data_IF_662974148938
#
_entry.id   IF_662974148938
#
_cell.length_a   1.000
_cell.length_b   1.000
_cell.length_c   1.000
_cell.angle_alpha   90.00
_cell.angle_beta   90.00
_cell.angle_gamma   90.00
#
_symmetry.space_group_name_H-M   'P 1'
#
loop_
_entity.id
_entity.type
_entity.pdbx_description
1 polymer ?
#
# COMPACT_ATOMS: atom_id res chain seq x y z
N UNK A 1 34.88 32.46 8.68
CA UNK A 1 34.50 30.95 9.35
C UNK A 1 33.14 30.25 9.10
N UNK A 2 32.92 29.59 7.96
CA UNK A 2 31.65 28.77 7.56
C UNK A 2 31.13 27.95 8.48
N UNK A 3 29.94 28.54 8.60
CA UNK A 3 28.88 27.42 9.87
C UNK A 3 27.90 26.91 8.95
N UNK A 4 28.68 25.54 8.32
CA UNK A 4 27.77 24.55 7.88
C UNK A 4 26.60 24.00 8.70
N UNK A 5 25.66 24.51 9.03
CA UNK A 5 24.63 23.88 10.10
C UNK A 5 24.36 22.81 8.89
N UNK A 6 24.58 21.59 9.48
CA UNK A 6 23.24 20.38 9.09
C UNK A 6 21.75 20.35 9.19
N UNK A 7 21.57 20.90 8.01
CA UNK A 7 20.14 21.01 8.07
C UNK A 7 19.32 19.15 8.63
N UNK A 8 18.27 19.30 9.19
CA UNK A 8 18.24 17.94 9.66
C UNK A 8 17.32 16.84 9.00
N UNK A 9 18.07 15.76 8.61
CA UNK A 9 18.05 14.80 7.98
C UNK A 9 16.59 14.06 7.64
N UNK A 10 15.41 14.78 8.37
CA UNK A 10 14.34 14.40 8.30
C UNK A 10 13.02 15.20 7.81
N UNK A 11 13.54 15.97 6.53
CA UNK A 11 13.05 16.98 5.38
C UNK A 11 13.13 16.45 4.54
N UNK A 12 13.70 15.24 4.10
CA UNK A 12 13.99 15.06 2.72
C UNK A 12 13.62 13.19 2.74
N UNK A 13 12.51 12.83 2.46
CA UNK A 13 11.71 11.77 2.15
C UNK A 13 10.08 11.51 1.32
N UNK A 14 10.23 12.51 0.70
CA UNK A 14 9.73 12.40 -0.69
C UNK A 14 7.90 12.43 -0.80
N UNK A 15 7.07 12.76 0.27
CA UNK A 15 5.54 12.65 -0.24
C UNK A 15 5.35 13.62 -1.23
N UNK A 16 5.99 14.87 -1.02
CA UNK A 16 5.18 15.87 -2.20
C UNK A 16 5.38 15.41 -3.40
N UNK A 17 6.66 15.20 -3.89
CA UNK A 17 6.73 14.46 -5.57
C UNK A 17 5.96 13.50 -5.91
N UNK A 18 6.09 12.33 -5.14
CA UNK A 18 5.23 11.90 -5.43
C UNK A 18 3.83 11.87 -6.21
N UNK A 19 2.72 12.56 -5.18
CA UNK A 19 1.78 13.13 -5.41
C UNK A 19 1.74 13.91 -7.08
N UNK A 20 3.16 14.71 -7.07
CA UNK A 20 2.94 15.20 -8.35
C UNK A 20 3.26 14.55 -9.83
N UNK A 21 3.78 13.48 -9.70
CA UNK A 21 4.42 12.37 -10.42
C UNK A 21 3.15 11.82 -10.77
N UNK A 22 1.87 11.37 -10.05
CA UNK A 22 0.34 10.35 -10.19
C UNK A 22 -0.10 11.59 -10.75
N UNK A 23 -0.21 12.98 -10.39
CA UNK A 23 -1.00 13.84 -11.14
C UNK A 23 -0.55 14.21 -12.36
N UNK A 24 0.68 14.27 -13.06
CA UNK A 24 1.05 14.17 -14.19
C UNK A 24 1.15 12.94 -15.12
N UNK A 25 0.88 11.70 -13.91
CA UNK A 25 0.73 10.29 -15.15
C UNK A 25 -0.92 10.30 -15.30
N UNK A 26 -1.79 10.64 -14.54
CA UNK A 26 -3.29 10.67 -14.26
C UNK A 26 -3.43 11.76 -15.59
N UNK A 27 -3.18 12.99 -15.47
CA UNK A 27 -3.47 14.10 -16.91
C UNK A 27 -2.97 13.95 -18.13
N UNK A 28 -1.53 13.39 -17.93
CA UNK A 28 -1.03 12.60 -19.23
C UNK A 28 -2.01 11.15 -19.38
N UNK A 29 -1.96 10.26 -18.69
CA UNK A 29 -3.23 9.17 -19.48
C UNK A 29 -4.61 10.07 -20.07
N UNK A 30 -5.39 10.59 -19.18
CA UNK A 30 -6.39 11.26 -19.74
C UNK A 30 -6.15 11.93 -20.55
N UNK A 31 -5.28 12.59 -21.27
CA UNK A 31 -5.01 13.86 -22.37
C UNK A 31 -4.72 12.96 -23.12
N UNK A 32 -4.23 11.99 -23.38
CA UNK A 32 -3.35 10.91 -24.37
C UNK A 32 -4.96 9.94 -24.95
N UNK A 33 -5.76 9.50 -23.66
CA UNK A 33 -7.63 9.08 -23.72
C UNK A 33 -8.24 10.08 -24.80
N UNK A 34 -8.25 11.24 -24.53
CA UNK A 34 -9.25 11.79 -25.22
C UNK A 34 -8.50 12.21 -26.85
N UNK A 35 -7.17 12.52 -26.53
CA UNK A 35 -6.96 12.81 -27.91
C UNK A 35 -6.61 11.66 -29.01
N UNK A 36 -6.47 10.25 -28.37
CA UNK A 36 -6.42 9.10 -29.57
C UNK A 36 -7.76 8.68 -29.73
N UNK A 37 -8.92 8.82 -28.20
CA UNK A 37 -10.53 8.26 -28.51
C UNK A 37 -10.54 8.61 -30.57
N UNK A 38 -10.22 9.46 -30.57
CA UNK A 38 -10.91 9.49 -32.17
C UNK A 38 -9.79 8.89 -33.74
N UNK A 39 -9.73 8.67 -33.28
CA UNK A 39 -8.66 7.59 -34.28
C UNK A 39 -8.58 6.21 -34.17
N UNK A 40 -9.17 5.94 -34.75
CA UNK A 40 -9.50 4.17 -34.33
C UNK A 40 -8.21 3.20 -34.44
N UNK A 41 -7.59 3.56 -35.78
CA UNK A 41 -6.47 2.66 -35.84
C UNK A 41 -5.57 2.45 -34.77
N UNK A 42 -5.33 3.53 -33.73
CA UNK A 42 -4.50 3.33 -32.82
C UNK A 42 -4.78 3.24 -31.52
N UNK A 43 -6.29 4.11 -31.33
CA UNK A 43 -7.09 3.59 -29.67
C UNK A 43 -7.05 2.29 -29.68
N UNK A 44 -7.20 1.37 -30.19
CA UNK A 44 -7.81 -0.33 -29.94
C UNK A 44 -6.29 -0.58 -29.13
N UNK A 45 -5.18 -0.40 -29.79
CA UNK A 45 -4.32 -0.87 -29.63
C UNK A 45 -3.58 -0.22 -28.31
N UNK A 46 -3.66 1.10 -28.33
CA UNK A 46 -3.14 2.06 -26.96
C UNK A 46 -4.10 1.39 -25.85
N UNK A 47 -5.30 1.55 -25.95
CA UNK A 47 -6.39 1.40 -24.78
C UNK A 47 -6.13 -0.02 -24.35
N UNK A 48 -5.45 -1.42 -24.73
CA UNK A 48 -4.93 -2.69 -25.17
C UNK A 48 -3.78 -2.93 -24.08
N UNK A 49 -2.61 -1.55 -24.65
CA UNK A 49 -1.65 -2.14 -23.71
C UNK A 49 -1.80 -1.31 -22.24
N UNK A 50 -2.54 -0.49 -22.37
CA UNK A 50 -2.46 0.77 -20.86
C UNK A 50 -3.19 -0.11 -20.00
N UNK A 51 -4.27 -1.19 -20.72
CA UNK A 51 -4.88 -2.11 -19.44
C UNK A 51 -4.44 -3.13 -19.14
N UNK A 52 -2.97 -3.54 -20.13
CA UNK A 52 -2.54 -4.60 -19.89
C UNK A 52 -1.40 -4.47 -18.83
N UNK A 53 -0.47 -3.28 -18.85
CA UNK A 53 0.13 -2.49 -17.85
C UNK A 53 -0.44 -1.84 -16.83
N UNK A 54 -1.65 -1.47 -16.60
CA UNK A 54 -2.18 -1.33 -15.26
C UNK A 54 -2.91 -2.74 -14.43
N UNK A 55 -3.37 -4.21 -15.24
CA UNK A 55 -3.47 -4.93 -14.51
C UNK A 55 -1.95 -5.74 -14.06
N UNK A 56 -1.01 -5.84 -15.18
CA UNK A 56 0.21 -6.04 -14.57
C UNK A 56 0.47 -5.59 -13.14
N UNK A 57 0.37 -4.57 -13.42
CA UNK A 57 0.90 -3.60 -12.26
C UNK A 57 0.00 -3.89 -10.99
N UNK A 58 -0.74 -3.84 -11.20
CA UNK A 58 -2.72 -4.65 -9.60
C UNK A 58 -1.83 -6.11 -9.42
N UNK A 59 -1.44 -7.38 -10.28
CA UNK A 59 -0.77 -8.37 -10.18
C UNK A 59 -0.04 -8.60 -9.12
N UNK A 60 1.62 -7.78 -9.90
CA UNK A 60 2.35 -7.61 -8.94
C UNK A 60 2.34 -7.06 -7.10
N UNK A 61 1.56 -6.24 -7.15
CA UNK A 61 0.95 -5.58 -5.79
C UNK A 61 0.77 -6.39 -4.53
N UNK A 62 0.46 -7.50 -4.74
CA UNK A 62 0.43 -8.55 -3.18
C UNK A 62 1.70 -9.17 -3.05
N UNK A 63 2.54 -9.44 -3.91
CA UNK A 63 3.57 -10.20 -4.45
C UNK A 63 4.59 -9.70 -2.86
N UNK A 64 5.44 -8.47 -2.89
CA UNK A 64 6.07 -8.10 -1.69
C UNK A 64 5.32 -8.53 -0.59
N UNK A 65 3.99 -8.64 -0.08
CA UNK A 65 3.10 -8.40 1.31
C UNK A 65 3.21 -10.27 1.75
N UNK A 66 3.03 -11.33 -0.03
CA UNK A 66 3.39 -12.65 0.22
C UNK A 66 4.27 -13.01 0.91
N UNK A 67 5.75 -12.12 -0.02
CA UNK A 67 7.04 -12.82 0.68
C UNK A 67 7.16 -12.65 1.77
N UNK A 68 6.69 -11.46 2.24
CA UNK A 68 7.28 -10.58 3.50
C UNK A 68 6.33 -11.80 4.64
N UNK A 69 5.40 -11.82 4.57
CA UNK A 69 4.63 -13.06 5.48
C UNK A 69 5.08 -14.12 5.69
N UNK A 70 5.41 -14.82 4.30
CA UNK A 70 5.81 -15.82 4.59
C UNK A 70 7.23 -16.05 4.83
N UNK A 71 8.36 -15.06 5.02
CA UNK A 71 9.70 -14.73 5.96
C UNK A 71 9.23 -14.78 7.72
N UNK A 72 7.93 -13.72 7.90
CA UNK A 72 7.98 -13.26 9.21
C UNK A 72 6.85 -14.11 9.74
N UNK A 73 6.62 -15.24 8.81
CA UNK A 73 5.15 -15.84 9.60
C UNK A 73 3.88 -15.19 10.30
N UNK A 74 4.01 -14.26 9.77
CA UNK A 74 3.03 -12.89 10.72
C UNK A 74 2.07 -11.80 9.76
N UNK A 75 1.06 -11.55 9.65
CA UNK A 75 0.45 -10.94 9.54
C UNK A 75 -0.14 -9.37 9.87
N UNK A 76 1.09 -8.95 11.34
CA UNK A 76 0.67 -7.90 12.15
C UNK A 76 1.23 -6.62 11.25
N UNK A 77 -0.10 -5.81 11.40
CA UNK A 77 -0.22 -4.52 10.66
C UNK A 77 -1.24 -4.95 9.45
N UNK A 78 -1.57 -6.12 8.63
CA UNK A 78 -2.23 -6.02 7.78
C UNK A 78 -3.59 -5.70 8.05
N UNK A 79 -3.78 -4.76 7.45
CA UNK A 79 -5.68 -4.35 7.25
C UNK A 79 -6.54 -5.19 6.55
N UNK A 80 -7.20 -5.69 7.59
CA UNK A 80 -8.42 -7.20 6.89
C UNK A 80 -9.09 -6.30 6.34
N UNK A 81 -9.62 -5.56 6.54
CA UNK A 81 -10.55 -4.65 5.36
C UNK A 81 -10.24 -4.74 4.38
N UNK A 82 -8.92 -4.24 3.93
CA UNK A 82 -8.68 -4.03 2.26
C UNK A 82 -8.15 -5.66 1.80
N UNK A 83 -8.02 -6.75 2.64
CA UNK A 83 -7.73 -7.71 2.05
C UNK A 83 -9.16 -8.77 1.85
N UNK A 84 -10.04 -8.34 2.34
CA UNK A 84 -11.89 -8.37 2.07
C UNK A 84 -12.27 -7.59 1.08
N UNK A 85 -11.67 -6.40 0.76
CA UNK A 85 -12.30 -6.28 -0.51
C UNK A 85 -11.79 -6.36 -1.19
N UNK A 86 -10.41 -7.13 -1.43
CA UNK A 86 -9.50 -7.60 -2.79
C UNK A 86 -10.49 -9.00 -2.94
N UNK A 87 -10.70 -9.69 -1.82
CA UNK A 87 -11.19 -11.11 -2.01
C UNK A 87 -12.24 -11.12 -2.77
N UNK A 88 -12.85 -9.91 -2.30
CA UNK A 88 -14.49 -9.66 -2.89
C UNK A 88 -14.65 -9.20 -4.22
N UNK A 89 -14.04 -8.29 -4.45
CA UNK A 89 -13.24 -7.48 -5.69
C UNK A 89 -13.29 -8.77 -6.80
N UNK A 90 -12.30 -9.32 -6.61
CA UNK A 90 -11.59 -10.80 -7.50
C UNK A 90 -13.12 -11.49 -7.54
N UNK A 91 -13.64 -12.31 -6.38
CA UNK A 91 -14.65 -12.64 -6.49
C UNK A 91 -15.75 -12.40 -7.65
N UNK A 92 -15.76 -11.47 -7.65
CA UNK A 92 -16.90 -10.64 -8.37
C UNK A 92 -16.70 -10.45 -9.87
N UNK A 93 -15.06 -10.27 -10.16
CA UNK A 93 -14.27 -10.40 -11.52
C UNK A 93 -14.57 -11.63 -12.25
N UNK A 94 -13.90 -12.32 -10.98
CA UNK A 94 -13.60 -14.17 -11.66
C UNK A 94 -15.62 -14.00 -12.60
N UNK A 95 -16.40 -13.67 -11.88
CA UNK A 95 -17.45 -14.39 -11.92
C UNK A 95 -18.14 -13.69 -13.03
N UNK A 96 -17.91 -12.10 -13.12
CA UNK A 96 -17.99 -11.61 -14.36
C UNK A 96 -17.36 -12.31 -15.57
N UNK A 97 -16.13 -12.43 -15.27
CA UNK A 97 -15.46 -13.83 -16.53
C UNK A 97 -16.26 -14.79 -17.43
N UNK A 98 -16.75 -15.74 -16.71
CA UNK A 98 -17.58 -16.55 -16.89
C UNK A 98 -19.00 -15.97 -17.07
N UNK A 99 -19.81 -15.36 -16.76
CA UNK A 99 -20.56 -15.02 -17.20
C UNK A 99 -21.30 -13.85 -18.02
N UNK A 100 -20.25 -13.04 -18.59
CA UNK A 100 -20.04 -12.30 -19.69
C UNK A 100 -20.28 -12.95 -21.30
N UNK A 101 -21.23 -12.32 -22.04
CA UNK A 101 -21.96 -12.83 -23.31
C UNK A 101 -20.47 -11.83 -24.19
N UNK A 102 -19.47 -11.14 -23.77
CA UNK A 102 -18.97 -10.44 -24.45
C UNK A 102 -17.49 -11.30 -24.37
N UNK A 103 -17.21 -11.25 -25.78
CA UNK A 103 -15.25 -11.30 -26.01
C UNK A 103 -14.86 -10.52 -25.13
N UNK A 104 -14.23 -10.85 -23.94
CA UNK A 104 -12.83 -10.67 -23.26
C UNK A 104 -11.75 -11.39 -23.74
N UNK A 105 -10.52 -10.62 -23.83
CA UNK A 105 -9.05 -10.81 -24.10
C UNK A 105 -8.68 -11.75 -23.00
N UNK A 106 -8.34 -12.98 -23.61
CA UNK A 106 -7.89 -14.19 -22.60
C UNK A 106 -6.49 -13.39 -21.72
N UNK A 107 -6.02 -12.66 -22.21
CA UNK A 107 -5.01 -11.85 -21.48
C UNK A 107 -5.35 -11.34 -20.08
N UNK A 108 -6.36 -10.46 -20.48
CA UNK A 108 -7.28 -9.63 -19.29
C UNK A 108 -7.44 -10.81 -18.21
N UNK A 109 -8.27 -11.97 -18.91
CA UNK A 109 -8.96 -13.12 -17.56
C UNK A 109 -7.67 -13.94 -17.45
N UNK A 110 -6.58 -14.03 -17.60
CA UNK A 110 -5.39 -14.99 -17.22
C UNK A 110 -5.12 -13.79 -15.81
N UNK A 111 -4.97 -12.78 -16.06
CA UNK A 111 -4.16 -11.59 -15.44
C UNK A 111 -5.45 -11.03 -14.30
N UNK A 112 -6.18 -11.40 -14.29
CA UNK A 112 -7.30 -11.26 -13.42
C UNK A 112 -7.13 -12.56 -12.48
N UNK A 113 -7.08 -14.05 -13.21
CA UNK A 113 -7.33 -15.43 -12.13
C UNK A 113 -6.03 -15.36 -11.20
N UNK A 114 -4.72 -14.78 -12.05
CA UNK A 114 -3.52 -14.64 -11.04
C UNK A 114 -3.85 -13.46 -9.84
N UNK A 115 -4.27 -12.36 -10.33
CA UNK A 115 -4.98 -11.58 -9.41
C UNK A 115 -5.34 -12.22 -7.95
N UNK A 116 -6.67 -12.66 -8.11
CA UNK A 116 -7.66 -13.95 -7.60
C UNK A 116 -6.67 -15.10 -6.61
N UNK A 117 -5.91 -15.34 -7.47
CA UNK A 117 -4.61 -16.67 -6.94
C UNK A 117 -4.45 -15.95 -5.56
N UNK A 118 -3.60 -14.51 -6.01
CA UNK A 118 -2.36 -13.82 -5.41
C UNK A 118 -3.21 -13.67 -4.11
N UNK A 119 -4.42 -12.71 -4.21
CA UNK A 119 -5.24 -12.60 -2.61
C UNK A 119 -5.29 -13.48 -2.24
N UNK A 120 -5.86 -14.70 -2.54
CA UNK A 120 -6.51 -15.97 -1.94
C UNK A 120 -5.11 -16.34 -1.11
N UNK A 121 -4.00 -16.61 -2.09
CA UNK A 121 -2.72 -16.91 -0.86
C UNK A 121 -2.50 -16.21 0.13
N UNK A 122 -2.93 -14.83 0.27
CA UNK A 122 -3.44 -13.87 1.12
C UNK A 122 -3.67 -13.69 2.04
N UNK A 123 -5.41 -14.51 1.55
CA UNK A 123 -6.15 -15.17 3.00
C UNK A 123 -5.64 -16.09 3.42
N UNK A 124 -5.22 -16.77 2.70
CA UNK A 124 -5.04 -18.20 3.13
C UNK A 124 -3.98 -18.12 4.23
N UNK A 125 -2.30 -17.21 4.41
CA UNK A 125 -1.44 -17.31 4.79
C UNK A 125 -2.37 -15.86 6.41
N UNK A 126 -2.85 -14.99 5.83
CA UNK A 126 -3.72 -14.82 7.33
C UNK A 126 -4.96 -15.24 8.26
N UNK A 127 -5.20 -16.55 7.91
CA UNK A 127 -5.76 -17.25 8.48
C UNK A 127 -4.61 -18.31 9.10
N UNK A 128 -3.66 -18.86 8.51
CA UNK A 128 -2.52 -19.59 9.22
C UNK A 128 -1.69 -18.92 10.04
N UNK A 129 -1.53 -17.56 9.85
CA UNK A 129 -0.51 -16.48 10.69
C UNK A 129 -1.39 -15.74 11.71
N UNK A 130 -2.87 -15.95 11.89
CA UNK A 130 -3.41 -15.31 12.79
C UNK A 130 -3.40 -15.79 14.02
N UNK A 131 -3.16 -16.91 14.72
CA UNK A 131 -3.16 -17.35 15.37
C UNK A 131 -1.46 -16.26 16.38
N UNK A 132 -0.73 -15.69 15.88
CA UNK A 132 0.18 -14.74 16.14
C UNK A 132 -0.25 -13.21 16.10
N UNK A 133 -1.54 -13.15 15.36
CA UNK A 133 -1.72 -12.23 15.13
C UNK A 133 -3.52 -11.36 16.04
N UNK A 134 -4.23 -12.19 16.57
CA UNK A 134 -4.99 -11.65 17.21
C UNK A 134 -5.14 -10.95 18.23
N UNK A 135 -4.02 -10.09 18.77
CA UNK A 135 -3.92 -9.20 19.65
C UNK A 135 -4.57 -7.79 18.73
N UNK A 136 -5.85 -7.13 19.04
CA UNK A 136 -6.14 -5.94 18.60
C UNK A 136 -5.29 -4.88 18.30
N UNK A 137 -4.58 -4.15 17.51
CA UNK A 137 -4.31 -2.78 17.27
C UNK A 137 -4.87 -1.99 18.31
N UNK A 138 -5.44 -2.29 19.84
CA UNK A 138 -5.86 -0.97 20.59
C UNK A 138 -4.20 -0.02 19.75
N UNK A 139 -5.35 1.07 19.19
CA UNK A 139 -4.25 2.25 19.03
C UNK A 139 -4.68 2.96 20.35
N UNK A 140 -4.05 2.82 21.27
CA UNK A 140 -3.77 3.85 22.15
C UNK A 140 -3.60 4.61 21.89
N UNK A 141 -4.42 5.72 21.27
CA UNK A 141 -4.88 7.14 21.22
C UNK A 141 -3.76 7.54 22.43
N UNK A 142 -2.57 8.09 22.97
CA UNK A 142 -1.88 8.44 23.84
C UNK A 142 -2.77 9.28 24.00
N UNK A 143 -3.10 9.77 25.78
CA UNK A 143 -3.67 10.85 26.20
C UNK A 143 -2.97 12.23 25.70
N UNK A 144 -3.33 12.91 25.42
CA UNK A 144 -2.47 14.04 25.17
C UNK A 144 -2.39 14.36 26.65
N UNK A 145 -1.52 14.18 27.44
CA UNK A 145 -1.07 14.72 28.74
C UNK A 145 -1.09 16.54 28.46
N UNK A 146 -2.24 16.67 28.66
CA UNK A 146 -1.98 18.38 28.41
C UNK A 146 -0.97 18.77 29.09
N UNK A 147 0.54 19.42 27.91
CA UNK A 147 1.61 20.02 28.58
C UNK A 147 1.52 21.03 29.80
N UNK A 148 1.31 20.73 30.71
CA UNK A 148 1.42 21.57 31.98
C UNK A 148 2.81 21.70 32.07
N UNK A 149 3.04 23.54 32.01
CA UNK A 149 4.47 24.27 31.81
C UNK A 149 4.56 24.52 33.63
N UNK A 150 5.42 23.19 34.10
CA UNK A 150 5.79 23.33 35.09
C UNK A 150 6.39 21.47 35.56
N UNK A 151 5.99 20.69 35.41
CA UNK A 151 6.16 19.30 35.45
C UNK A 151 7.11 18.21 34.92
N UNK A 152 7.66 19.14 34.09
CA UNK A 152 9.08 18.59 33.89
C UNK A 152 9.93 18.03 35.06
N UNK A 153 9.83 17.27 35.77
CA UNK A 153 11.09 16.39 36.65
C UNK A 153 11.60 15.91 35.34
N UNK A 154 13.25 16.05 35.54
CA UNK A 154 14.32 15.75 34.74
C UNK A 154 14.50 14.64 35.31
N UNK A 155 14.79 13.59 34.39
CA UNK A 155 15.07 12.00 35.07
C UNK A 155 16.12 12.50 35.64
N UNK A 156 16.41 11.86 37.10
CA UNK A 156 17.24 11.79 37.57
C UNK A 156 18.58 10.97 37.39
N UNK A 157 19.74 11.33 37.02
CA UNK A 157 21.12 10.23 36.41
C UNK A 157 21.54 10.45 37.64
N UNK A 158 21.02 8.32 37.75
CA UNK A 158 21.93 7.96 38.67
C UNK A 158 23.44 7.46 38.36
N UNK A 159 24.39 8.03 38.52
CA UNK A 159 26.07 7.22 38.53
C UNK A 159 26.19 6.99 39.85
N UNK A 160 26.89 5.75 39.19
CA UNK A 160 27.21 4.83 40.94
C UNK A 160 26.57 4.84 42.45
N UNK A 161 24.42 4.71 41.64
CA UNK A 161 24.29 4.08 43.04
C UNK A 161 23.98 5.23 43.82
N UNK A 162 24.38 6.69 43.55
CA UNK A 162 24.05 7.98 44.11
C UNK A 162 23.16 9.21 43.40
N UNK A 163 22.07 9.20 43.86
CA UNK A 163 21.12 10.08 43.23
C UNK A 163 21.97 11.45 42.89
N UNK A 164 22.27 11.88 41.64
CA UNK A 164 22.54 13.05 41.98
C UNK A 164 21.91 14.74 41.17
N UNK A 165 21.14 15.31 41.81
CA UNK A 165 20.38 16.17 41.42
C UNK A 165 21.08 17.73 40.94
N UNK A 166 20.53 17.86 39.41
CA UNK A 166 21.37 18.97 38.85
C UNK A 166 20.41 20.01 39.35
#
# INVERSE_FOLDING_TARGET
MRSDAAAPLTSRLVPSRYWHALFYLFIGLLALELVLTPIPAVYGTYSTAIGFLGLGIEAILPIPQILTNARVQSCKGFRVSLLASWLIGDAMKVFWFFTASTEIPPAFKMCGIFQACCDSLLGIQYVMYGDNSAAPVVVKEHPLEDFQPGTFKPPVLEINGRPTQA
#
